data_IF_077518367018
#
_entry.id   IF_077518367018
#
_cell.length_a   1.000
_cell.length_b   1.000
_cell.length_c   1.000
_cell.angle_alpha   90.00
_cell.angle_beta   90.00
_cell.angle_gamma   90.00
#
_symmetry.space_group_name_H-M   'P 1'
#
loop_
_entity.id
_entity.type
_entity.pdbx_description
1 polymer ?
#
# COMPACT_ATOMS: atom_id res chain seq x y z
N UNK A 1 17.25 13.51 -12.93
CA UNK A 1 15.94 13.26 -13.80
C UNK A 1 15.03 13.45 -12.16
N UNK A 2 14.43 14.49 -11.98
CA UNK A 2 13.00 14.91 -11.23
C UNK A 2 12.02 14.82 -11.43
N UNK A 3 10.97 14.57 -10.84
CA UNK A 3 9.61 14.58 -11.23
C UNK A 3 9.19 15.85 -10.77
N UNK A 4 8.57 16.55 -11.58
CA UNK A 4 8.00 18.02 -11.40
C UNK A 4 6.25 17.78 -10.77
N UNK A 5 5.52 16.84 -10.28
CA UNK A 5 4.49 16.44 -10.09
C UNK A 5 3.58 16.91 -11.27
N UNK A 6 2.09 17.46 -10.82
CA UNK A 6 1.07 17.90 -11.43
C UNK A 6 1.68 19.19 -11.53
N UNK A 7 1.30 19.54 -13.03
CA UNK A 7 1.54 20.64 -13.78
C UNK A 7 0.30 21.24 -13.84
N UNK A 8 0.45 22.61 -13.79
CA UNK A 8 -0.64 23.95 -14.18
C UNK A 8 -1.34 22.77 -15.62
N UNK A 9 -1.96 23.34 -16.07
CA UNK A 9 -2.96 22.48 -17.05
C UNK A 9 -2.95 20.95 -17.40
N UNK A 10 -2.45 20.32 -15.91
CA UNK A 10 -2.87 18.95 -16.09
C UNK A 10 -4.42 18.53 -15.04
N UNK A 11 -5.24 17.59 -16.44
CA UNK A 11 -6.16 17.86 -14.81
C UNK A 11 -6.51 16.02 -14.79
N UNK A 12 -6.33 15.87 -13.27
CA UNK A 12 -6.73 14.75 -12.39
C UNK A 12 -7.44 13.67 -13.30
N UNK A 13 -7.16 12.15 -13.21
CA UNK A 13 -8.11 11.67 -13.88
C UNK A 13 -8.98 11.16 -12.51
N UNK A 14 -10.43 11.43 -13.22
CA UNK A 14 -11.61 11.47 -11.80
C UNK A 14 -11.19 10.05 -10.85
N UNK A 15 -10.51 10.12 -9.31
CA UNK A 15 -10.87 8.89 -8.70
C UNK A 15 -12.42 8.12 -9.03
N UNK A 16 -11.69 7.53 -9.71
CA UNK A 16 -13.05 5.75 -9.23
C UNK A 16 -12.93 5.80 -8.02
N UNK A 17 -13.98 6.66 -7.29
CA UNK A 17 -14.30 6.27 -6.10
C UNK A 17 -15.52 4.94 -6.48
N UNK A 18 -14.80 3.95 -7.18
CA UNK A 18 -15.85 2.80 -6.51
C UNK A 18 -16.40 2.44 -5.14
N UNK A 19 -16.95 3.65 -5.18
CA UNK A 19 -18.13 3.69 -4.49
C UNK A 19 -19.22 2.58 -5.23
N UNK A 20 -18.93 1.26 -4.80
CA UNK A 20 -20.30 0.20 -4.63
C UNK A 20 -21.50 0.97 -5.28
N UNK A 21 -22.39 0.31 -6.37
CA UNK A 21 -23.34 0.94 -6.48
C UNK A 21 -24.22 1.19 -5.52
N UNK A 22 -24.77 2.04 -4.98
CA UNK A 22 -25.32 3.15 -3.74
C UNK A 22 -26.87 3.02 -3.90
N UNK A 23 -28.02 1.90 -3.30
CA UNK A 23 -29.35 2.08 -4.10
C UNK A 23 -30.09 2.93 -3.76
N UNK A 24 -30.42 3.97 -4.32
CA UNK A 24 -31.20 5.11 -4.24
C UNK A 24 -32.48 5.03 -2.83
N UNK A 25 -32.33 5.59 -2.36
CA UNK A 25 -33.17 5.49 -0.90
C UNK A 25 -34.85 5.43 -1.75
N UNK A 26 -35.12 6.76 -2.24
CA UNK A 26 -36.50 6.73 -3.07
C UNK A 26 -37.25 5.41 -3.75
N UNK A 27 -35.82 4.85 -4.18
CA UNK A 27 -36.61 3.56 -5.03
C UNK A 27 -37.42 2.46 -3.45
N UNK A 28 -35.81 2.34 -3.03
CA UNK A 28 -35.27 1.35 -2.32
C UNK A 28 -36.96 1.95 -0.98
N UNK A 29 -37.48 2.55 -0.77
CA UNK A 29 -38.64 3.18 0.16
C UNK A 29 -40.01 2.77 -0.72
N UNK A 30 -40.12 3.00 -1.97
CA UNK A 30 -41.28 2.96 -2.61
C UNK A 30 -41.61 1.47 -3.08
N UNK A 31 -40.42 0.74 -3.20
CA UNK A 31 -40.90 -0.57 -3.21
C UNK A 31 -40.97 -1.46 -2.10
N UNK A 32 -40.48 -1.10 -1.01
CA UNK A 32 -41.12 -1.12 0.61
C UNK A 32 -41.92 -1.38 0.80
N UNK A 33 -42.71 -0.06 0.31
CA UNK A 33 -44.03 0.45 0.46
C UNK A 33 -45.03 -0.58 0.10
N UNK A 34 -45.12 -1.39 -1.33
CA UNK A 34 -45.46 -2.42 -1.93
C UNK A 34 -45.18 -3.39 -1.03
N UNK A 35 -44.54 -3.83 -0.57
CA UNK A 35 -44.39 -4.97 0.29
C UNK A 35 -42.74 -5.87 0.02
N UNK A 36 -42.11 -5.34 -0.38
CA UNK A 36 -41.14 -6.37 -0.85
C UNK A 36 -39.75 -5.90 -0.20
N UNK A 37 -39.56 -7.03 0.22
CA UNK A 37 -38.21 -7.10 1.24
C UNK A 37 -37.02 -6.02 0.93
N UNK A 38 -36.92 -4.89 1.93
CA UNK A 38 -35.41 -4.02 1.85
C UNK A 38 -34.43 -4.04 1.09
N UNK A 39 -33.80 -5.46 1.48
CA UNK A 39 -32.43 -5.73 0.86
C UNK A 39 -32.53 -6.52 -0.50
N UNK A 40 -33.65 -6.68 -0.88
CA UNK A 40 -34.14 -7.09 -2.18
C UNK A 40 -34.44 -5.71 -3.01
N UNK A 41 -35.34 -5.11 -2.56
CA UNK A 41 -35.12 -3.51 -2.95
C UNK A 41 -33.76 -2.75 -3.53
N UNK A 42 -32.42 -2.92 -2.48
CA UNK A 42 -31.61 -2.17 -2.71
C UNK A 42 -30.83 -3.42 -3.68
N UNK A 43 -30.81 -4.47 -4.14
CA UNK A 43 -30.49 -5.38 -5.16
C UNK A 43 -30.11 -4.73 -5.98
N UNK A 44 -32.26 -4.68 -6.45
CA UNK A 44 -32.64 -3.98 -7.70
C UNK A 44 -32.20 -3.07 -7.81
N UNK A 45 -32.11 -1.77 -7.26
CA UNK A 45 -31.79 -0.42 -7.60
C UNK A 45 -30.52 -0.51 -8.18
N UNK A 46 -29.47 -0.97 -7.33
CA UNK A 46 -28.25 -1.12 -7.78
C UNK A 46 -27.89 -1.56 -9.01
N UNK A 47 -28.37 -2.82 -9.37
CA UNK A 47 -28.42 -3.47 -10.70
C UNK A 47 -28.81 -3.22 -11.83
N UNK A 48 -30.16 -2.03 -11.69
CA UNK A 48 -30.62 -1.23 -12.65
C UNK A 48 -30.46 -0.06 -12.37
N UNK A 49 -28.88 0.05 -11.81
CA UNK A 49 -28.25 1.47 -11.89
C UNK A 49 -29.09 2.49 -11.74
N UNK A 50 -29.98 2.64 -11.01
CA UNK A 50 -31.07 3.30 -10.52
C UNK A 50 -32.10 3.81 -11.62
N UNK A 51 -32.08 3.66 -12.66
CA UNK A 51 -32.76 4.10 -14.06
C UNK A 51 -33.99 4.53 -13.47
N UNK A 52 -34.81 3.87 -12.36
CA UNK A 52 -36.02 3.94 -12.18
C UNK A 52 -36.64 2.90 -11.58
N UNK A 53 -38.16 3.00 -10.95
CA UNK A 53 -38.56 2.00 -9.80
C UNK A 53 -39.06 0.94 -10.36
N UNK A 54 -39.53 1.15 -11.86
CA UNK A 54 -40.20 0.43 -12.70
C UNK A 54 -39.39 -0.63 -13.01
N UNK A 55 -37.99 0.08 -13.08
CA UNK A 55 -37.19 -1.33 -13.98
C UNK A 55 -36.32 -1.62 -12.68
N UNK A 56 -36.32 -1.34 -11.40
CA UNK A 56 -36.39 -1.76 -10.38
C UNK A 56 -37.32 -3.27 -10.14
N UNK A 57 -38.11 -2.69 -10.35
CA UNK A 57 -39.73 -3.76 -9.69
C UNK A 57 -39.94 -4.38 -10.60
N UNK A 58 -39.09 -4.42 -12.13
CA UNK A 58 -39.00 -5.46 -13.46
C UNK A 58 -37.89 -6.71 -12.79
N UNK A 59 -36.92 -5.72 -12.35
CA UNK A 59 -35.88 -6.56 -12.28
C UNK A 59 -36.18 -7.51 -10.79
N UNK A 60 -37.13 -6.74 -9.61
CA UNK A 60 -36.99 -8.01 -8.91
C UNK A 60 -37.62 -8.83 -8.99
N UNK A 61 -39.18 -8.93 -9.61
CA UNK A 61 -39.57 -9.42 -10.15
C UNK A 61 -39.17 -10.51 -10.75
N UNK A 62 -37.98 -10.95 -11.72
CA UNK A 62 -37.28 -11.88 -12.28
C UNK A 62 -36.58 -12.33 -11.57
N UNK A 63 -36.11 -11.41 -10.13
CA UNK A 63 -34.92 -12.51 -9.82
C UNK A 63 -35.71 -12.80 -8.38
N UNK A 64 -36.67 -12.84 -7.53
CA UNK A 64 -37.38 -13.26 -6.14
C UNK A 64 -37.15 -14.49 -6.04
N UNK A 65 -36.88 -15.36 -6.85
CA UNK A 65 -36.67 -16.86 -6.82
C UNK A 65 -35.23 -16.93 -6.73
N UNK A 66 -34.29 -15.98 -6.72
CA UNK A 66 -33.02 -16.74 -6.70
C UNK A 66 -32.53 -16.50 -5.38
N UNK A 67 -31.80 -18.28 -5.29
CA UNK A 67 -31.73 -18.10 -3.75
C UNK A 67 -30.56 -17.36 -2.94
N UNK A 68 -29.97 -16.49 -4.42
CA UNK A 68 -28.98 -15.55 -3.38
C UNK A 68 -29.50 -14.21 -3.40
N UNK A 69 -30.76 -14.26 -3.52
CA UNK A 69 -31.72 -12.61 -3.38
C UNK A 69 -31.58 -12.10 -1.90
N UNK A 70 -30.97 -13.06 -0.65
CA UNK A 70 -31.46 -13.02 0.53
C UNK A 70 -29.90 -12.36 0.79
N UNK A 71 -29.06 -12.84 -0.08
CA UNK A 71 -27.73 -12.70 0.61
C UNK A 71 -27.16 -10.62 0.62
N UNK A 72 -26.91 -10.41 1.84
CA UNK A 72 -26.76 -9.01 2.02
C UNK A 72 -25.47 -8.73 1.25
N UNK A 73 -25.68 -7.69 0.32
CA UNK A 73 -25.26 -6.96 -0.52
C UNK A 73 -24.04 -6.35 0.34
N UNK A 74 -22.78 -7.03 0.49
CA UNK A 74 -21.24 -6.56 1.13
C UNK A 74 -20.96 -4.92 0.37
N UNK A 75 -22.12 -4.08 0.88
CA UNK A 75 -21.45 -2.79 0.99
C UNK A 75 -20.57 -2.81 1.50
N UNK A 76 -19.59 -2.08 1.18
CA UNK A 76 -17.54 -1.88 2.21
C UNK A 76 -17.90 -1.60 3.50
N UNK A 77 -18.94 -1.60 4.37
CA UNK A 77 -19.76 -0.99 5.67
C UNK A 77 -19.88 -2.68 6.34
N UNK A 78 -18.53 -3.07 6.56
CA UNK A 78 -18.96 -3.86 7.86
C UNK A 78 -19.20 -2.81 8.83
N UNK A 79 -20.60 -3.11 9.12
CA UNK A 79 -21.01 -2.74 10.75
C UNK A 79 -20.40 -4.20 11.67
N UNK A 80 -19.49 -4.10 12.15
CA UNK A 80 -18.55 -5.00 12.78
C UNK A 80 -18.96 -4.84 14.35
N UNK A 81 -20.08 -5.25 14.66
CA UNK A 81 -20.97 -5.25 16.00
C UNK A 81 -20.96 -6.70 16.35
N UNK A 82 -20.26 -7.61 15.25
CA UNK A 82 -20.23 -9.27 16.04
C UNK A 82 -18.77 -9.13 17.18
N UNK A 83 -18.87 -8.93 17.77
CA UNK A 83 -17.79 -9.67 19.17
C UNK A 83 -16.19 -9.93 18.54
N UNK A 84 -15.34 -8.62 18.50
CA UNK A 84 -14.12 -9.26 17.76
C UNK A 84 -13.54 -10.15 18.64
N UNK A 85 -12.92 -11.38 18.35
CA UNK A 85 -12.15 -12.22 18.59
C UNK A 85 -11.48 -11.43 19.66
N UNK A 86 -10.79 -12.28 20.72
CA UNK A 86 -10.25 -11.47 21.93
C UNK A 86 -8.42 -11.73 20.99
N UNK A 87 -7.69 -10.63 21.37
CA UNK A 87 -6.50 -10.86 20.30
C UNK A 87 -5.71 -11.25 21.45
N UNK A 88 -4.45 -12.23 21.29
CA UNK A 88 -3.80 -13.00 22.57
C UNK A 88 -2.86 -11.72 22.20
N UNK A 89 -2.54 -11.28 24.20
CA UNK A 89 -1.76 -10.15 24.92
C UNK A 89 -0.21 -10.72 24.45
N UNK A 90 -0.19 -11.64 24.38
CA UNK A 90 1.22 -12.51 24.50
C UNK A 90 1.83 -11.96 22.97
N UNK A 91 1.37 -12.38 22.00
CA UNK A 91 1.65 -11.68 19.96
C UNK A 91 1.42 -10.10 20.26
N UNK A 92 0.84 -9.89 20.74
CA UNK A 92 0.94 -8.39 21.60
C UNK A 92 2.25 -7.35 22.16
N UNK A 93 2.77 -8.32 22.89
CA UNK A 93 3.85 -8.15 23.63
C UNK A 93 4.96 -8.17 22.56
N UNK A 94 4.94 -9.07 21.77
CA UNK A 94 5.86 -9.94 20.55
C UNK A 94 6.20 -8.87 19.65
N UNK A 95 5.17 -8.11 18.76
CA UNK A 95 5.57 -7.24 18.06
C UNK A 95 6.06 -5.95 18.70
N UNK A 96 5.24 -5.59 20.45
CA UNK A 96 6.00 -4.22 20.89
C UNK A 96 7.07 -4.58 20.98
N UNK A 97 7.81 -5.96 21.84
CA UNK A 97 9.13 -6.30 21.40
C UNK A 97 10.03 -6.15 20.59
N UNK A 98 9.56 -6.01 19.31
CA UNK A 98 9.67 -5.68 18.25
C UNK A 98 10.36 -3.82 17.43
N UNK A 99 9.30 -3.33 18.35
CA UNK A 99 9.35 -1.84 18.57
C UNK A 99 8.12 -1.29 17.68
N UNK A 100 6.64 -1.77 17.82
CA UNK A 100 5.58 -1.52 17.29
C UNK A 100 5.32 -1.03 18.33
N UNK A 101 4.01 0.18 18.19
CA UNK A 101 3.06 0.25 19.64
C UNK A 101 2.06 -0.38 19.47
N UNK A 102 1.46 -0.64 20.34
CA UNK A 102 0.15 -1.66 20.71
C UNK A 102 -0.78 -1.65 20.60
N UNK A 103 -1.16 -0.36 20.08
CA UNK A 103 -2.44 -0.30 19.73
C UNK A 103 -2.18 -0.79 17.84
N UNK A 104 -1.65 -0.23 17.28
CA UNK A 104 -1.24 -0.85 15.76
C UNK A 104 -1.48 -2.16 15.79
N UNK A 105 0.00 -2.87 17.09
CA UNK A 105 -0.09 -4.44 17.13
C UNK A 105 -1.33 -4.80 16.62
N UNK A 106 -2.05 -4.75 17.63
CA UNK A 106 -3.19 -5.12 17.84
C UNK A 106 -4.37 -5.10 16.55
N UNK A 107 -4.08 -3.90 15.79
CA UNK A 107 -4.79 -3.55 14.55
C UNK A 107 -4.30 -4.56 13.67
N UNK A 108 -3.31 -4.67 13.83
CA UNK A 108 -2.46 -5.45 12.74
C UNK A 108 -2.91 -6.96 12.84
N UNK A 109 -2.62 -7.65 14.09
CA UNK A 109 -2.83 -9.18 14.66
C UNK A 109 -4.46 -9.30 14.55
N UNK A 110 -5.49 -8.25 14.20
CA UNK A 110 -6.83 -8.39 14.08
C UNK A 110 -6.86 -8.56 12.23
N UNK A 111 -6.33 -7.83 11.89
CA UNK A 111 -6.28 -8.11 10.50
C UNK A 111 -5.83 -9.14 9.74
N UNK A 112 -4.74 -9.52 10.18
CA UNK A 112 -4.53 -11.06 9.88
C UNK A 112 -4.58 -12.20 10.43
N UNK A 113 -5.55 -12.17 11.57
CA UNK A 113 -5.48 -13.62 11.64
C UNK A 113 -4.66 -13.80 13.05
N UNK A 114 -3.99 -12.83 13.71
CA UNK A 114 -3.29 -13.73 14.68
C UNK A 114 -2.14 -14.23 14.30
N UNK A 115 -1.59 -13.34 13.08
CA UNK A 115 -0.41 -14.21 12.53
C UNK A 115 0.68 -13.04 12.93
N UNK A 116 2.04 -13.25 13.32
CA UNK A 116 2.89 -12.03 13.46
C UNK A 116 3.45 -11.76 12.45
N UNK A 117 3.95 -13.07 11.26
CA UNK A 117 4.59 -11.89 10.52
C UNK A 117 4.03 -11.38 9.37
N UNK A 118 2.86 -11.94 8.69
CA UNK A 118 1.96 -11.14 8.74
C UNK A 118 1.19 -9.74 9.08
N UNK A 119 1.21 -9.92 10.78
CA UNK A 119 0.73 -8.34 11.46
C UNK A 119 2.26 -7.60 10.84
N UNK A 120 3.29 -8.19 11.19
CA UNK A 120 4.87 -6.87 10.74
C UNK A 120 4.37 -6.53 9.35
N UNK A 121 4.30 -7.32 8.44
CA UNK A 121 4.25 -6.67 6.99
C UNK A 121 2.82 -5.75 6.78
N UNK A 122 1.79 -6.31 7.32
CA UNK A 122 0.54 -5.21 7.40
C UNK A 122 1.04 -4.06 7.98
N UNK A 123 1.50 -3.67 8.94
CA UNK A 123 2.06 -2.59 9.88
C UNK A 123 3.17 -1.64 8.52
N UNK A 124 4.14 -2.33 8.19
CA UNK A 124 4.70 -1.96 7.20
C UNK A 124 4.15 -1.58 6.02
N UNK A 125 3.28 -1.77 5.67
CA UNK A 125 2.46 -1.73 3.95
C UNK A 125 1.68 -0.66 4.47
N UNK A 126 0.84 -0.43 5.75
CA UNK A 126 0.08 1.04 5.87
C UNK A 126 0.52 2.11 5.55
N UNK A 127 -0.24 2.98 5.34
CA UNK A 127 0.44 4.26 4.94
C UNK A 127 0.11 4.87 6.55
N UNK A 128 1.00 5.19 7.02
CA UNK A 128 1.27 5.89 8.35
C UNK A 128 0.17 6.69 8.79
N UNK A 129 -1.00 7.47 7.90
CA UNK A 129 -1.90 8.18 8.54
C UNK A 129 -2.64 7.26 8.42
N UNK A 130 -3.36 6.27 8.42
CA UNK A 130 -4.14 5.11 8.79
C UNK A 130 -4.58 4.84 9.76
N UNK A 131 -3.28 5.08 10.64
CA UNK A 131 -2.95 4.07 11.75
C UNK A 131 -3.29 5.31 13.19
N UNK A 132 -3.65 6.55 12.91
CA UNK A 132 -3.59 7.44 14.15
C UNK A 132 -5.20 7.95 13.93
N UNK A 133 -5.52 7.83 13.00
CA UNK A 133 -7.46 8.20 13.28
C UNK A 133 -8.33 7.71 13.80
N UNK A 134 -8.07 7.11 14.79
CA UNK A 134 -9.38 6.37 15.79
C UNK A 134 -9.45 7.33 17.00
N UNK A 135 -7.71 8.38 17.41
CA UNK A 135 -7.80 9.02 18.61
C UNK A 135 -8.17 10.49 18.55
N UNK A 136 -9.67 11.06 18.90
CA UNK A 136 -9.99 12.35 18.82
C UNK A 136 -9.23 13.25 18.07
N UNK A 137 -10.70 13.80 17.63
CA UNK A 137 -10.91 14.64 16.72
C UNK A 137 -10.86 16.03 17.64
N UNK A 138 -10.14 16.53 17.85
CA UNK A 138 -9.66 17.78 18.63
C UNK A 138 -8.06 18.08 18.96
N UNK A 139 -7.33 18.68 18.26
CA UNK A 139 -6.13 19.79 18.15
C UNK A 139 -5.72 19.64 17.05
N UNK A 140 -5.69 21.34 16.44
CA UNK A 140 -5.17 21.94 15.46
C UNK A 140 -4.19 20.67 14.21
N UNK A 141 -4.78 20.88 13.21
CA UNK A 141 -4.24 21.01 11.88
C UNK A 141 -2.85 21.29 11.84
N UNK A 142 -2.03 20.65 12.11
CA UNK A 142 -0.63 20.58 11.50
C UNK A 142 -0.57 19.80 9.90
N UNK A 143 -0.03 20.27 8.82
CA UNK A 143 0.37 19.40 7.61
C UNK A 143 0.97 18.56 7.67
N UNK A 144 -0.10 17.58 7.23
CA UNK A 144 0.73 15.98 7.18
C UNK A 144 1.78 15.79 6.22
N UNK A 145 2.69 15.56 7.58
CA UNK A 145 4.16 15.79 6.54
C UNK A 145 4.69 13.79 5.92
N UNK A 146 4.03 13.72 4.96
CA UNK A 146 4.54 12.98 4.27
C UNK A 146 5.45 12.13 4.03
N UNK A 147 6.56 12.81 4.90
CA UNK A 147 8.20 13.04 4.27
C UNK A 147 8.47 12.47 5.59
N UNK A 148 8.37 11.34 5.29
CA UNK A 148 9.36 10.34 6.40
C UNK A 148 10.73 11.31 5.46
N UNK A 149 11.88 12.48 6.16
CA UNK A 149 12.37 13.22 5.80
C UNK A 149 13.52 12.37 4.87
N UNK A 150 12.82 11.95 3.90
CA UNK A 150 13.90 11.47 3.00
C UNK A 150 14.76 12.75 2.62
N UNK A 151 16.28 12.51 2.88
CA UNK A 151 17.54 13.16 2.30
C UNK A 151 16.99 13.91 1.03
N UNK A 152 16.44 14.60 0.79
CA UNK A 152 16.46 15.59 -0.80
C UNK A 152 17.69 15.88 -0.82
N UNK A 153 18.43 16.10 -2.29
CA UNK A 153 19.43 16.91 -2.63
C UNK A 153 19.89 16.81 -3.92
N UNK A 154 20.55 17.24 -4.60
CA UNK A 154 21.17 17.40 -5.89
C UNK A 154 20.91 15.91 -6.42
N UNK A 155 20.69 15.59 -7.51
CA UNK A 155 20.33 14.15 -8.19
C UNK A 155 22.20 13.94 -8.91
N UNK A 156 23.22 14.66 -8.22
CA UNK A 156 24.37 14.25 -8.81
C UNK A 156 25.26 13.32 -7.90
N UNK A 157 25.38 12.21 -8.96
CA UNK A 157 26.04 11.07 -7.91
C UNK A 157 27.74 10.46 -8.40
N UNK A 158 28.28 10.14 -7.80
CA UNK A 158 29.69 9.30 -8.18
C UNK A 158 29.37 7.76 -7.69
N UNK A 159 29.76 6.86 -8.85
CA UNK A 159 29.72 5.71 -8.79
C UNK A 159 31.21 5.21 -7.28
N UNK A 160 30.13 4.70 -6.79
CA UNK A 160 31.00 4.00 -5.27
C UNK A 160 31.22 2.63 -5.13
N UNK A 161 30.39 2.12 -5.75
CA UNK A 161 30.61 0.54 -6.37
C UNK A 161 29.55 -0.02 -6.94
N UNK A 162 29.79 -1.43 -7.48
CA UNK A 162 29.02 -2.51 -8.60
C UNK A 162 29.21 -3.88 -8.09
N UNK A 163 27.90 -4.43 -7.89
CA UNK A 163 27.79 -6.11 -8.10
C UNK A 163 27.73 -6.34 -9.16
N UNK A 164 28.74 -7.36 -9.45
CA UNK A 164 28.73 -8.07 -11.20
C UNK A 164 27.69 -9.62 -11.09
N UNK A 165 27.29 -9.86 -11.30
CA UNK A 165 26.59 -11.41 -11.71
C UNK A 165 27.18 -12.29 -13.16
N UNK A 166 28.88 -12.77 -12.94
CA UNK A 166 29.52 -13.65 -13.45
C UNK A 166 28.78 -14.68 -14.31
N UNK A 167 28.08 -14.57 -15.13
CA UNK A 167 27.26 -16.24 -15.76
C UNK A 167 26.05 -15.73 -16.85
N UNK A 168 26.12 -16.19 -17.80
CA UNK A 168 25.07 -16.43 -18.64
C UNK A 168 23.26 -16.56 -18.42
N UNK A 169 22.99 -17.65 -17.32
CA UNK A 169 22.29 -18.63 -16.62
C UNK A 169 21.67 -17.63 -15.67
N UNK A 170 20.81 -17.75 -15.42
CA UNK A 170 19.40 -16.29 -13.97
C UNK A 170 19.72 -17.55 -12.79
N UNK A 171 20.36 -18.95 -12.79
CA UNK A 171 20.01 -19.89 -12.30
C UNK A 171 21.06 -20.25 -11.51
N UNK A 172 22.61 -19.84 -12.20
CA UNK A 172 23.95 -20.13 -11.49
C UNK A 172 24.25 -18.54 -12.00
N UNK A 173 25.84 -18.62 -11.31
CA UNK A 173 27.26 -17.54 -12.02
C UNK A 173 27.44 -17.22 -10.43
N UNK A 174 28.33 -16.28 -10.57
CA UNK A 174 29.12 -16.13 -9.34
C UNK A 174 29.27 -14.27 -9.62
N UNK A 175 28.51 -14.19 -7.94
CA UNK A 175 29.22 -12.43 -7.48
C UNK A 175 30.39 -12.21 -6.96
N UNK A 176 30.87 -11.03 -7.88
CA UNK A 176 32.13 -10.22 -7.23
C UNK A 176 31.76 -8.73 -6.99
N UNK A 177 31.90 -8.04 -6.21
CA UNK A 177 32.07 -6.96 -6.07
C UNK A 177 33.33 -5.91 -6.35
N UNK A 178 32.90 -4.48 -6.92
CA UNK A 178 33.77 -4.01 -7.40
C UNK A 178 33.71 -2.42 -6.41
N UNK A 179 34.61 -1.84 -5.52
CA UNK A 179 34.45 -0.96 -4.55
C UNK A 179 35.40 0.08 -4.63
N UNK A 180 35.31 1.47 -4.89
CA UNK A 180 36.06 2.59 -5.32
C UNK A 180 36.91 3.03 -3.80
N UNK A 181 37.94 2.29 -2.89
CA UNK A 181 38.72 2.59 -1.65
C UNK A 181 39.46 3.53 -1.84
N UNK A 182 39.76 4.93 -1.10
CA UNK A 182 40.99 5.61 -1.41
C UNK A 182 41.37 6.07 -2.98
N UNK A 183 40.38 6.53 -3.53
CA UNK A 183 40.20 6.53 -5.14
C UNK A 183 41.00 5.40 -5.88
N UNK A 184 40.93 4.02 -5.44
CA UNK A 184 41.28 2.69 -5.90
C UNK A 184 40.27 1.98 -6.27
N UNK A 185 39.97 1.13 -7.40
CA UNK A 185 39.36 0.04 -7.21
C UNK A 185 39.59 -1.20 -6.68
N UNK A 186 38.67 -1.92 -5.88
CA UNK A 186 38.84 -3.18 -5.11
C UNK A 186 37.95 -4.43 -6.02
N UNK A 187 38.35 -5.46 -5.96
CA UNK A 187 37.86 -6.43 -6.45
C UNK A 187 37.46 -7.45 -5.36
N UNK A 188 36.42 -7.48 -4.54
CA UNK A 188 36.01 -8.35 -3.58
C UNK A 188 35.86 -9.79 -4.29
N UNK A 189 36.48 -11.00 -4.36
CA UNK A 189 35.71 -12.34 -4.61
C UNK A 189 35.68 -13.12 -3.51
N UNK A 190 35.01 -13.18 -2.60
CA UNK A 190 34.95 -13.96 -1.68
C UNK A 190 35.91 -13.69 -0.78
N UNK A 191 36.81 -14.65 -0.18
CA UNK A 191 38.59 -14.69 0.29
C UNK A 191 39.29 -13.82 -0.44
N UNK A 192 39.10 -13.85 -2.00
CA UNK A 192 40.37 -13.17 -2.70
C UNK A 192 40.32 -11.79 -2.82
N UNK A 193 40.88 -10.54 -2.63
CA UNK A 193 40.94 -9.17 -2.23
C UNK A 193 41.67 -9.20 -3.32
N UNK A 194 41.35 -7.83 -4.37
CA UNK A 194 42.69 -7.43 -4.80
C UNK A 194 42.57 -5.95 -5.53
N UNK A 195 43.80 -5.28 -5.74
CA UNK A 195 43.33 -3.57 -6.52
C UNK A 195 43.08 -4.37 -8.13
N UNK A 196 41.85 -3.88 -8.58
CA UNK A 196 41.53 -3.91 -10.00
C UNK A 196 41.83 -2.77 -10.88
N UNK A 197 42.80 -2.65 -11.92
CA UNK A 197 43.01 -1.63 -12.25
C UNK A 197 42.17 -1.32 -13.60
N UNK A 198 41.46 -1.92 -14.05
CA UNK A 198 40.42 -1.77 -15.55
C UNK A 198 39.20 -2.88 -14.58
N UNK A 199 38.51 -2.04 -14.06
CA UNK A 199 37.18 -2.84 -12.80
C UNK A 199 36.19 -2.93 -14.11
N UNK A 200 35.37 -4.41 -14.55
CA UNK A 200 34.32 -4.12 -15.96
C UNK A 200 33.13 -3.19 -15.67
N UNK A 201 33.11 -1.97 -15.56
CA UNK A 201 31.81 -0.76 -14.79
C UNK A 201 30.34 -0.81 -16.02
N UNK A 202 30.61 -1.71 -16.98
CA UNK A 202 29.75 -1.84 -18.05
C UNK A 202 28.72 -3.22 -17.78
N UNK A 203 29.55 -4.12 -17.28
CA UNK A 203 29.00 -5.27 -16.76
C UNK A 203 28.49 -5.55 -15.19
N UNK A 204 27.98 -4.41 -14.32
CA UNK A 204 27.70 -4.61 -13.28
C UNK A 204 25.86 -4.56 -13.38
N UNK A 205 25.28 -5.67 -12.02
CA UNK A 205 24.06 -5.67 -11.87
C UNK A 205 23.50 -4.95 -11.35
N UNK A 206 24.11 -4.59 -9.72
CA UNK A 206 23.91 -3.47 -8.86
C UNK A 206 24.92 -2.65 -9.20
N UNK A 207 24.32 -0.92 -8.94
CA UNK A 207 25.27 -0.16 -8.95
C UNK A 207 24.99 1.00 -7.43
N UNK A 208 26.08 1.41 -6.81
CA UNK A 208 25.65 1.65 -5.88
C UNK A 208 26.75 3.37 -6.13
N UNK A 209 25.54 4.20 -5.81
CA UNK A 209 26.13 5.40 -6.35
C UNK A 209 25.84 6.85 -4.87
N UNK A 210 27.31 7.17 -4.68
CA UNK A 210 27.22 7.73 -3.53
C UNK A 210 26.69 9.83 -4.44
N UNK A 211 26.05 10.28 -3.58
CA UNK A 211 25.79 11.82 -4.04
C UNK A 211 26.80 12.49 -3.47
N UNK A 212 27.40 13.34 -4.67
CA UNK A 212 28.23 14.08 -4.62
C UNK A 212 27.04 15.42 -4.05
N UNK A 213 27.70 15.44 -2.90
CA UNK A 213 27.58 16.73 -2.05
C UNK A 213 28.39 18.06 -2.60
N UNK A 214 27.84 19.08 -2.96
CA UNK A 214 28.71 20.04 -3.73
C UNK A 214 29.60 20.45 -2.48
N UNK A 215 30.95 20.88 -2.40
CA UNK A 215 31.67 21.65 -1.42
C UNK A 215 31.10 22.55 -1.55
N UNK A 216 30.30 23.14 -0.34
CA UNK A 216 29.92 24.37 -0.49
C UNK A 216 31.25 25.33 0.43
N UNK A 217 31.82 25.25 -0.26
CA UNK A 217 33.41 26.35 -0.28
C UNK A 217 33.83 26.69 1.40
N UNK A 218 34.48 25.79 1.67
CA UNK A 218 35.86 25.88 2.39
C UNK A 218 36.69 27.07 1.88
N UNK A 219 36.24 28.36 2.01
CA UNK A 219 37.32 29.34 1.42
C UNK A 219 36.91 30.45 2.72
#
# INVERSE_FOLDING_TARGET
MHSKGLQPGEELLPENVQRGPSASEAIVSQLAAMGFPRLHCEKAAINTSNTGVEDAMNWLLSHTEDPDIDTPISTGRQNDTKLKPPVDEGLVDTLVGFGFEADVARKALRATGGIIERAAEWIFSQPQDSIGMDLDASSNSAPSTSDQALPNGEGKYKLMAFVSHMGTSTQCGHYVAHILKEGRWVIFNDCKVAASCEPPKDMGYLYFFERIHGDAGRA
#
